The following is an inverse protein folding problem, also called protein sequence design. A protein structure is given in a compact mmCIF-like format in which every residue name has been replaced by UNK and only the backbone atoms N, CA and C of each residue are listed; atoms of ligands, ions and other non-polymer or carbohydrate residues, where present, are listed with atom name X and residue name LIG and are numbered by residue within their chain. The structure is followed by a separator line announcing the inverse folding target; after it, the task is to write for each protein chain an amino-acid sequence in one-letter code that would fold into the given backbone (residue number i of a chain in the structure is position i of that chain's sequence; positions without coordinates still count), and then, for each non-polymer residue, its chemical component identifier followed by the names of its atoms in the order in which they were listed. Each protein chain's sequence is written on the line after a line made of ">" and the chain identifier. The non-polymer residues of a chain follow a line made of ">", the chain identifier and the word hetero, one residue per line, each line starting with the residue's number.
data_IF_278515582208
#
_entry.id   IF_278515582208
#
_cell.length_a   1.000
_cell.length_b   1.000
_cell.length_c   1.000
_cell.angle_alpha   90.00
_cell.angle_beta   90.00
_cell.angle_gamma   90.00
#
_symmetry.space_group_name_H-M   'P 1'
#
loop_
_entity.id
_entity.type
_entity.pdbx_description
1 polymer ?
#
# COMPACT_ATOMS: atom_id res chain seq x y z
N UNK A 1 -10.97 -9.26 2.85
CA UNK A 1 -11.08 -10.31 3.62
C UNK A 1 -12.65 -10.25 3.86
N UNK A 2 -13.39 -9.32 3.89
CA UNK A 2 -14.67 -9.65 4.27
C UNK A 2 -15.43 -10.08 3.32
N UNK A 3 -15.48 -10.09 1.88
CA UNK A 3 -16.17 -10.88 0.91
C UNK A 3 -16.58 -12.07 0.93
N UNK A 4 -15.37 -13.27 2.05
CA UNK A 4 -15.30 -14.04 1.81
C UNK A 4 -16.09 -14.32 2.74
N UNK A 5 -15.65 -13.68 4.47
CA UNK A 5 -17.27 -13.92 5.20
C UNK A 5 -18.73 -13.22 4.86
N UNK A 6 -18.62 -12.87 3.99
CA UNK A 6 -19.67 -12.10 3.68
C UNK A 6 -20.76 -13.27 3.02
N UNK A 7 -19.94 -14.00 1.96
CA UNK A 7 -20.48 -15.00 1.41
C UNK A 7 -20.79 -16.40 2.10
N UNK A 8 -19.90 -16.77 3.21
CA UNK A 8 -20.06 -18.03 3.98
C UNK A 8 -20.98 -17.44 4.91
N UNK A 9 -21.61 -16.50 5.07
CA UNK A 9 -22.65 -15.13 5.83
C UNK A 9 -24.15 -15.58 5.57
N UNK A 10 -23.94 -15.40 4.17
CA UNK A 10 -25.14 -15.29 2.95
C UNK A 10 -25.74 -16.57 2.66
N UNK A 11 -24.65 -17.67 3.09
CA UNK A 11 -25.06 -18.96 2.60
C UNK A 11 -25.10 -19.71 3.74
N UNK A 12 -25.26 -19.47 4.82
CA UNK A 12 -25.82 -20.26 6.00
C UNK A 12 -24.86 -20.91 7.07
N UNK A 13 -23.68 -20.33 6.31
CA UNK A 13 -22.21 -21.43 6.63
C UNK A 13 -22.03 -20.55 8.08
N UNK A 14 -20.66 -21.37 8.70
CA UNK A 14 -20.78 -20.85 9.93
C UNK A 14 -19.26 -20.07 9.61
N UNK A 15 -18.88 -18.95 10.11
CA UNK A 15 -17.44 -18.21 9.34
C UNK A 15 -16.68 -19.16 10.63
N UNK A 16 -15.17 -19.73 10.01
CA UNK A 16 -14.54 -20.14 10.77
C UNK A 16 -13.39 -18.77 11.70
N UNK A 17 -13.79 -19.17 13.16
CA UNK A 17 -12.66 -18.50 13.83
C UNK A 17 -11.29 -17.93 13.76
N UNK A 18 -10.75 -18.61 12.39
CA UNK A 18 -9.71 -18.39 12.01
C UNK A 18 -9.50 -17.09 10.88
N UNK A 19 -10.79 -17.13 10.83
CA UNK A 19 -11.23 -15.42 9.56
C UNK A 19 -11.74 -14.50 10.34
N UNK A 20 -10.64 -13.70 9.72
CA UNK A 20 -10.86 -12.10 10.71
C UNK A 20 -11.80 -11.46 9.72
N UNK A 21 -11.89 -11.44 8.39
CA UNK A 21 -13.37 -10.92 7.86
C UNK A 21 -14.59 -10.99 8.65
N UNK A 22 -15.16 -10.07 8.41
CA UNK A 22 -16.52 -9.37 8.65
C UNK A 22 -17.54 -10.03 7.70
N UNK A 23 -18.62 -10.39 7.72
CA UNK A 23 -19.73 -9.53 7.08
C UNK A 23 -20.29 -8.48 6.71
N UNK A 24 -19.94 -7.92 5.83
CA UNK A 24 -20.82 -6.63 4.95
C UNK A 24 -22.31 -6.14 4.83
N UNK A 25 -22.84 -7.31 4.57
CA UNK A 25 -24.27 -7.19 4.76
C UNK A 25 -24.92 -8.77 5.48
N UNK A 26 -26.28 -8.67 5.26
CA UNK A 26 -27.38 -9.83 6.19
C UNK A 26 -27.60 -9.36 7.38
N UNK A 27 -27.72 -10.32 8.02
CA UNK A 27 -27.75 -10.78 9.85
C UNK A 27 -26.72 -10.68 10.74
N UNK A 28 -25.71 -10.82 9.73
CA UNK A 28 -24.19 -11.25 10.81
C UNK A 28 -23.78 -9.86 10.53
N UNK A 29 -24.09 -8.37 9.78
CA UNK A 29 -23.20 -7.79 8.81
C UNK A 29 -22.79 -6.92 10.49
N UNK A 30 -21.18 -6.85 10.44
CA UNK A 30 -20.56 -5.71 11.17
C UNK A 30 -19.80 -4.74 11.03
N UNK A 31 -20.22 -3.67 11.23
CA UNK A 31 -19.61 -2.38 10.58
C UNK A 31 -18.19 -1.87 11.12
N UNK A 32 -17.14 -1.82 10.65
CA UNK A 32 -15.95 -1.73 10.78
C UNK A 32 -15.60 0.23 11.12
N UNK A 33 -15.19 0.48 12.53
CA UNK A 33 -15.12 1.88 12.48
C UNK A 33 -13.76 2.69 11.40
N UNK A 34 -12.73 1.55 11.38
CA UNK A 34 -11.74 1.79 10.24
C UNK A 34 -11.49 0.63 9.80
N UNK A 35 -10.10 0.86 8.39
CA UNK A 35 -10.32 -0.23 7.54
C UNK A 35 -8.63 -0.01 7.31
N UNK A 36 -7.90 -1.45 7.54
CA UNK A 36 -6.13 -0.86 7.55
C UNK A 36 -5.84 -1.30 6.19
N UNK A 37 -4.71 -0.79 5.39
CA UNK A 37 -4.33 -1.46 4.24
C UNK A 37 -2.80 -1.39 4.49
N UNK A 38 -1.98 -2.61 3.99
CA UNK A 38 -0.81 -2.81 4.34
C UNK A 38 0.02 -3.20 3.09
N UNK A 39 1.35 -2.61 2.71
CA UNK A 39 2.10 -2.96 1.95
C UNK A 39 3.61 -3.19 2.49
N UNK A 40 4.21 -4.67 2.67
CA UNK A 40 5.95 -5.03 2.59
C UNK A 40 6.52 -4.65 1.01
N UNK A 41 5.54 -6.18 0.76
CA UNK A 41 6.45 -6.40 -1.05
C UNK A 41 5.51 -6.32 -2.31
N UNK A 42 6.39 -5.90 -2.90
CA UNK A 42 5.28 -6.35 -4.47
C UNK A 42 6.65 -6.55 -5.47
N UNK A 43 6.60 -7.88 -6.08
CA UNK A 43 7.70 -8.84 -6.51
C UNK A 43 9.30 -7.93 -5.75
N UNK A 44 10.51 -7.71 -6.37
CA UNK A 44 11.45 -7.26 -6.05
C UNK A 44 11.47 -5.87 -5.69
N UNK A 45 10.05 -5.34 -5.37
CA UNK A 45 10.20 -3.97 -5.02
C UNK A 45 9.66 -3.83 -3.48
N UNK A 46 10.44 -4.03 -2.21
CA UNK A 46 10.56 -3.98 -0.64
C UNK A 46 9.79 -2.58 -0.88
N UNK A 47 9.13 -2.48 0.07
CA UNK A 47 8.75 -1.07 1.11
C UNK A 47 7.73 -1.29 2.45
N UNK A 48 7.74 -0.82 3.21
CA UNK A 48 6.63 -0.56 4.33
C UNK A 48 5.84 0.36 4.71
N UNK A 49 4.33 -0.09 4.26
CA UNK A 49 3.12 0.79 4.14
C UNK A 49 2.36 0.70 4.88
N UNK A 50 1.65 1.32 5.58
CA UNK A 50 0.54 1.09 6.48
C UNK A 50 -0.60 2.35 6.42
N UNK A 51 -1.56 2.32 6.32
CA UNK A 51 -3.27 3.12 5.73
C UNK A 51 -4.30 2.76 6.90
N UNK A 52 -4.83 3.77 7.12
CA UNK A 52 -6.15 3.95 7.93
C UNK A 52 -6.74 4.80 7.27
N UNK A 53 -8.48 4.15 6.75
CA UNK A 53 -9.11 4.87 6.85
C UNK A 53 -10.41 4.39 7.51
N UNK A 54 -10.94 6.10 7.87
CA UNK A 54 -11.99 6.13 8.79
C UNK A 54 -12.89 7.34 8.51
N UNK A 55 -14.04 7.18 8.10
CA UNK A 55 -14.58 7.94 7.07
C UNK A 55 -14.38 8.98 6.39
N UNK A 56 -14.42 9.85 6.25
CA UNK A 56 -13.69 10.37 5.02
C UNK A 56 -12.40 10.95 4.77
N UNK A 57 -11.41 10.47 6.26
CA UNK A 57 -10.00 10.58 6.05
C UNK A 57 -9.26 9.16 5.81
N UNK A 58 -8.34 9.40 4.98
CA UNK A 58 -7.06 8.54 5.24
C UNK A 58 -5.88 8.88 5.47
N UNK A 59 -5.14 8.14 6.12
CA UNK A 59 -3.64 8.15 6.67
C UNK A 59 -3.17 7.33 6.99
N UNK A 60 -1.71 7.91 5.73
CA UNK A 60 -0.85 6.71 5.17
C UNK A 60 0.74 7.06 6.44
N UNK A 61 0.83 5.86 6.59
CA UNK A 61 2.47 5.71 7.67
C UNK A 61 3.62 5.39 6.07
N UNK A 62 4.65 6.22 5.81
CA UNK A 62 5.70 5.63 5.16
C UNK A 62 6.81 5.56 6.21
N UNK A 63 7.27 3.81 6.70
CA UNK A 63 8.10 3.62 7.19
C UNK A 63 9.65 3.67 6.77
N UNK A 64 9.55 3.96 5.23
CA UNK A 64 10.28 3.34 4.31
C UNK A 64 10.28 4.85 3.60
N UNK A 65 10.53 6.31 3.89
CA UNK A 65 10.72 7.41 2.96
C UNK A 65 11.40 8.22 2.24
N UNK A 66 13.21 7.36 2.23
CA UNK A 66 13.86 7.30 1.38
C UNK A 66 13.37 6.58 0.25
N UNK A 67 12.32 6.03 0.19
CA UNK A 67 12.09 5.27 -1.10
C UNK A 67 10.93 6.36 -1.96
N UNK A 68 10.87 6.21 -3.38
CA UNK A 68 10.08 7.03 -4.28
C UNK A 68 8.89 6.29 -4.17
N UNK A 69 7.73 6.48 -4.47
CA UNK A 69 6.52 6.05 -4.57
C UNK A 69 6.28 5.15 -5.82
N UNK A 70 7.31 5.35 -7.19
CA UNK A 70 7.08 4.71 -8.14
C UNK A 70 8.65 4.14 -8.12
N UNK A 71 8.79 3.22 -7.15
CA UNK A 71 10.20 2.58 -6.71
C UNK A 71 10.46 1.61 -8.35
N UNK A 72 11.44 1.50 -9.04
CA UNK A 72 11.95 0.21 -9.67
C UNK A 72 11.25 -0.97 -9.94
N UNK A 73 10.97 -1.13 -10.69
CA UNK A 73 10.28 -2.90 -11.07
C UNK A 73 10.34 -3.03 -12.84
N UNK A 74 10.80 -4.66 -12.59
CA UNK A 74 10.82 -5.00 -14.49
C UNK A 74 9.74 -4.89 -14.97
N UNK A 75 8.63 -5.48 -14.00
CA UNK A 75 7.22 -5.33 -14.72
C UNK A 75 6.93 -4.05 -15.06
N UNK A 76 6.59 -3.44 -14.09
CA UNK A 76 6.49 -1.40 -14.69
C UNK A 76 7.59 -1.35 -15.74
N UNK A 77 8.87 -1.00 -15.56
CA UNK A 77 9.50 -0.91 -16.49
C UNK A 77 9.51 -1.20 -18.00
N UNK A 78 9.68 -2.67 -17.72
CA UNK A 78 8.63 -2.89 -18.97
C UNK A 78 7.63 -2.08 -20.41
N UNK A 79 7.01 -1.54 -19.34
CA UNK A 79 5.35 -0.75 -20.28
C UNK A 79 6.09 0.40 -21.21
N UNK A 80 5.73 0.79 -21.91
CA UNK A 80 5.77 1.43 -23.12
C UNK A 80 5.98 2.88 -22.50
N UNK A 81 4.84 3.43 -21.44
CA UNK A 81 4.68 4.39 -20.88
C UNK A 81 5.89 4.64 -19.99
N UNK A 82 6.28 4.16 -19.31
CA UNK A 82 7.40 4.38 -17.93
C UNK A 82 8.76 5.01 -18.58
N UNK A 83 9.67 4.67 -19.77
CA UNK A 83 10.50 5.64 -20.36
C UNK A 83 10.58 6.97 -20.52
N UNK A 84 8.81 6.95 -20.87
CA UNK A 84 8.35 8.48 -21.37
C UNK A 84 8.35 9.29 -20.61
N UNK A 85 7.41 8.50 -19.33
CA UNK A 85 7.48 9.39 -17.75
C UNK A 85 8.49 10.38 -17.14
N UNK A 86 9.75 9.07 -17.56
CA UNK A 86 10.97 9.21 -17.07
C UNK A 86 11.90 10.53 -17.39
N UNK A 87 11.77 10.26 -18.61
CA UNK A 87 11.97 11.40 -19.63
C UNK A 87 11.96 12.63 -19.55
N UNK A 88 10.44 12.85 -19.39
CA UNK A 88 9.47 14.09 -19.18
C UNK A 88 9.40 14.36 -17.69
N UNK A 89 9.92 13.94 -16.77
CA UNK A 89 10.92 13.63 -15.69
C UNK A 89 11.77 14.57 -15.44
N UNK A 90 12.79 13.97 -16.23
CA UNK A 90 14.22 14.65 -16.42
C UNK A 90 14.08 15.86 -16.82
N UNK A 91 13.24 16.39 -17.62
CA UNK A 91 13.40 17.10 -19.02
C UNK A 91 12.68 18.56 -18.44
N UNK A 92 11.99 18.57 -16.45
CA UNK A 92 11.11 18.93 -16.10
C UNK A 92 9.58 19.23 -16.64
N UNK A 93 9.17 18.44 -17.06
CA UNK A 93 8.21 18.37 -18.03
C UNK A 93 6.65 18.50 -17.43
N UNK A 94 6.96 17.18 -16.38
CA UNK A 94 6.19 16.78 -15.34
C UNK A 94 5.34 18.32 -14.82
N UNK A 95 3.92 18.03 -14.49
CA UNK A 95 3.47 18.90 -13.17
C UNK A 95 3.77 18.68 -12.16
N UNK A 96 4.03 19.92 -10.99
CA UNK A 96 4.06 19.43 -9.86
C UNK A 96 3.44 17.60 -9.14
N UNK A 97 2.21 17.43 -9.36
CA UNK A 97 1.73 16.60 -9.12
C UNK A 97 2.24 15.21 -9.98
N UNK A 98 2.20 15.32 -10.68
CA UNK A 98 2.92 14.29 -11.86
C UNK A 98 4.59 13.74 -11.36
N UNK A 99 4.92 14.84 -10.93
CA UNK A 99 6.62 14.93 -10.79
C UNK A 99 6.63 14.14 -9.40
N UNK A 100 5.10 13.87 -8.40
CA UNK A 100 5.55 13.53 -7.10
C UNK A 100 5.83 12.01 -6.74
N UNK A 101 4.98 11.49 -8.01
CA UNK A 101 5.62 9.67 -8.34
C UNK A 101 7.02 9.58 -8.67
N UNK A 102 7.90 10.22 -8.87
CA UNK A 102 8.94 10.15 -9.44
C UNK A 102 10.07 10.80 -8.11
N UNK A 103 9.35 11.81 -7.49
CA UNK A 103 10.43 12.05 -6.46
C UNK A 103 11.16 11.08 -5.54
N UNK A 104 12.56 11.24 -5.37
CA UNK A 104 13.57 10.28 -4.99
C UNK A 104 12.95 9.97 -3.47
N UNK A 105 12.67 10.77 -2.80
CA UNK A 105 11.64 10.45 -1.43
C UNK A 105 10.57 10.82 -1.49
N UNK A 106 9.70 10.41 -0.26
CA UNK A 106 7.99 10.86 -0.16
C UNK A 106 7.81 11.09 1.24
N UNK A 107 6.94 11.71 1.31
CA UNK A 107 6.39 12.01 3.19
C UNK A 107 6.69 11.17 4.31
N UNK A 108 7.06 11.19 5.08
CA UNK A 108 6.82 9.98 6.69
C UNK A 108 5.63 9.65 6.72
N UNK A 109 4.56 10.88 6.65
CA UNK A 109 3.33 10.59 6.85
C UNK A 109 2.06 11.28 6.00
N UNK A 110 1.57 10.82 5.50
CA UNK A 110 0.35 11.48 4.82
C UNK A 110 -1.24 11.56 5.53
N UNK A 111 -2.03 12.53 5.30
CA UNK A 111 -3.38 13.03 5.71
C UNK A 111 -4.06 13.62 4.43
N UNK A 112 -5.36 12.60 4.41
CA UNK A 112 -5.94 12.68 3.52
C UNK A 112 -7.79 13.10 3.72
N UNK A 113 -8.17 14.52 3.10
CA UNK A 113 -9.67 14.30 3.18
C UNK A 113 -10.28 13.91 2.07
N UNK A 114 -10.49 12.66 1.85
CA UNK A 114 -11.12 12.35 0.69
C UNK A 114 -12.90 12.26 0.05
N UNK A 115 -13.05 13.57 0.88
CA UNK A 115 -14.06 14.18 0.58
C UNK A 115 -14.16 15.18 -0.29
N UNK A 116 -12.94 15.56 0.46
CA UNK A 116 -12.97 17.00 -0.22
C UNK A 116 -11.82 16.68 -1.51
N UNK A 117 -11.01 15.92 -1.29
CA UNK A 117 -9.47 15.16 -2.12
C UNK A 117 -9.61 14.18 -2.56
N UNK A 118 -10.82 13.44 -3.41
CA UNK A 118 -10.41 11.79 -3.74
C UNK A 118 -9.31 11.82 -4.27
N UNK A 119 -8.53 12.31 -5.11
CA UNK A 119 -7.15 12.20 -5.62
C UNK A 119 -6.26 12.48 -4.74
N UNK A 120 -6.05 12.66 -3.53
CA UNK A 120 -5.65 12.61 -2.44
C UNK A 120 -3.83 13.20 -2.98
N UNK A 121 -4.27 14.05 -3.59
CA UNK A 121 -3.28 15.17 -3.79
C UNK A 121 -2.68 16.24 -2.98
N UNK A 122 -3.61 16.59 -2.38
CA UNK A 122 -3.13 17.62 -1.15
C UNK A 122 -2.97 16.87 0.38
N UNK A 123 -1.85 16.90 0.96
CA UNK A 123 -1.24 15.98 1.87
C UNK A 123 -1.60 16.94 2.98
N UNK A 124 -2.39 16.96 3.83
CA UNK A 124 -2.40 17.31 5.05
C UNK A 124 -2.29 17.30 6.28
N UNK A 125 -0.87 16.11 6.58
CA UNK A 125 -0.12 16.04 7.57
C UNK A 125 0.94 16.99 8.55
N UNK A 126 0.92 17.87 7.61
CA UNK A 126 1.96 19.21 8.35
C UNK A 126 0.78 20.08 8.80
N UNK A 127 -0.77 20.24 8.23
CA UNK A 127 -1.54 21.67 8.49
C UNK A 127 -1.74 21.14 9.97
N UNK A 128 -1.26 22.38 10.94
CA UNK A 128 -1.90 22.21 12.11
C UNK A 128 -3.50 22.19 12.95
N UNK A 129 -4.61 22.57 11.89
CA UNK A 129 -5.61 22.28 11.89
C UNK A 129 -5.84 20.99 12.02
N UNK A 130 -5.41 20.14 11.90
CA UNK A 130 -5.36 18.61 11.79
C UNK A 130 -4.53 17.96 12.44
N UNK A 131 -3.72 18.44 13.62
CA UNK A 131 -2.93 17.38 14.23
C UNK A 131 -3.50 16.63 15.40
N UNK A 132 -4.53 17.09 16.07
CA UNK A 132 -5.26 16.48 16.79
C UNK A 132 -6.14 15.28 16.02
N UNK A 133 -6.66 15.06 14.64
CA UNK A 133 -6.90 14.27 13.87
C UNK A 133 -5.73 13.06 14.01
N UNK A 134 -4.40 13.91 13.42
CA UNK A 134 -3.15 13.24 12.87
C UNK A 134 -2.80 12.28 14.11
N UNK A 135 -2.67 12.95 15.32
CA UNK A 135 -2.29 12.04 16.75
C UNK A 135 -3.13 10.94 16.98
N UNK A 136 -4.55 10.90 16.70
CA UNK A 136 -5.67 10.03 16.48
C UNK A 136 -5.36 8.94 15.68
N UNK A 137 -4.76 9.25 14.64
CA UNK A 137 -4.31 8.50 13.34
C UNK A 137 -3.42 7.54 13.90
N UNK A 138 -2.34 8.31 14.23
CA UNK A 138 -1.07 7.52 14.90
C UNK A 138 -1.50 6.43 16.12
N UNK A 139 -2.37 7.02 16.86
CA UNK A 139 -2.47 6.21 18.09
C UNK A 139 -3.89 4.78 17.55
N UNK A 140 -4.16 5.00 16.80
CA UNK A 140 -5.36 3.86 16.43
C UNK A 140 -4.44 2.67 15.08
N UNK A 141 -3.43 3.92 14.43
CA UNK A 141 -2.08 2.65 13.74
C UNK A 141 -1.25 1.65 14.86
N UNK A 142 -0.89 2.57 15.69
CA UNK A 142 -0.17 1.45 16.59
C UNK A 142 -0.69 0.20 17.32
N UNK A 143 -1.63 1.16 17.94
CA UNK A 143 -2.74 -0.21 18.67
C UNK A 143 -2.97 -1.57 17.51
N UNK A 144 -3.31 -0.93 16.31
CA UNK A 144 -3.64 -2.25 15.36
C UNK A 144 -2.27 -3.10 15.04
N UNK A 145 -1.52 -2.11 14.80
CA UNK A 145 0.04 -3.16 14.99
C UNK A 145 0.20 -3.89 16.15
N UNK A 146 0.16 -3.26 17.13
CA UNK A 146 0.38 -4.04 18.72
C UNK A 146 -0.82 -5.27 18.26
N UNK A 147 -1.81 -5.63 18.09
CA UNK A 147 -3.03 -5.74 18.05
C UNK A 147 -2.73 -7.06 17.39
N UNK A 148 -2.28 -6.78 16.27
CA UNK A 148 -2.54 -7.94 14.64
C UNK A 148 -1.06 -8.73 14.97
N UNK A 149 -0.05 -8.31 15.90
CA UNK A 149 1.17 -8.61 15.95
C UNK A 149 1.35 -9.07 14.16
N UNK A 150 1.58 -7.41 13.69
CA UNK A 150 2.28 -6.85 12.34
C UNK A 150 3.76 -7.09 12.23
N UNK A 151 4.38 -8.00 11.45
CA UNK A 151 5.64 -7.95 11.78
C UNK A 151 6.02 -7.50 9.82
N UNK A 152 5.57 -6.28 9.40
CA UNK A 152 6.22 -5.72 8.52
C UNK A 152 7.17 -4.54 8.98
N UNK A 153 7.41 -4.74 10.63
CA UNK A 153 8.42 -3.55 10.71
C UNK A 153 9.80 -4.47 10.55
N UNK A 154 9.69 -5.73 10.57
CA UNK A 154 11.15 -6.39 10.56
C UNK A 154 11.11 -6.83 9.00
N UNK A 155 12.47 -6.63 8.86
CA UNK A 155 13.11 -6.40 7.32
C UNK A 155 13.13 -8.16 6.85
N UNK A 156 12.54 -8.36 5.68
CA UNK A 156 13.02 -10.02 5.06
C UNK A 156 14.11 -10.07 5.20
N UNK A 157 14.93 -11.42 5.41
CA UNK A 157 16.33 -11.78 5.69
C UNK A 157 16.74 -11.48 3.84
N UNK A 158 17.87 -11.16 3.18
CA UNK A 158 18.50 -11.04 2.20
C UNK A 158 18.41 -12.42 1.49
N UNK A 159 18.85 -13.42 2.34
CA UNK A 159 18.61 -14.76 1.17
C UNK A 159 17.56 -15.26 0.95
N UNK A 160 16.33 -14.74 1.73
CA UNK A 160 15.06 -14.86 1.43
C UNK A 160 14.51 -14.07 -0.11
N UNK A 161 14.94 -13.17 -0.03
CA UNK A 161 14.51 -12.45 -1.62
C UNK A 161 15.69 -12.60 -3.02
N UNK A 162 17.19 -13.21 -2.44
CA UNK A 162 17.80 -13.60 -3.72
C UNK A 162 17.07 -15.09 -3.76
N UNK A 163 16.94 -15.65 -3.25
CA UNK A 163 16.05 -17.26 -3.76
C UNK A 163 14.27 -16.68 -3.94
N UNK A 164 13.85 -15.65 -3.68
CA UNK A 164 12.65 -15.90 -4.68
C UNK A 164 13.12 -14.88 -6.08
N UNK A 165 13.95 -14.08 -5.78
CA UNK A 165 14.07 -13.62 -7.28
C UNK A 165 14.85 -14.15 -8.11
N UNK A 166 15.63 -14.99 -7.83
CA UNK A 166 16.31 -16.68 -8.49
C UNK A 166 14.99 -17.14 -9.28
N UNK A 167 14.05 -17.44 -8.36
CA UNK A 167 12.55 -18.21 -9.05
C UNK A 167 11.79 -17.61 -9.80
N UNK A 168 11.75 -16.54 -9.78
CA UNK A 168 11.24 -15.38 -10.41
C UNK A 168 12.24 -15.30 -12.27
N UNK A 169 13.08 -14.83 -12.12
CA UNK A 169 13.93 -14.43 -13.25
C UNK A 169 13.80 -16.16 -13.72
N UNK A 170 14.24 -17.38 -13.05
CA UNK A 170 13.91 -18.82 -13.64
C UNK A 170 12.46 -18.89 -14.58
N UNK A 171 11.55 -18.56 -13.77
CA UNK A 171 10.61 -18.59 -14.47
C UNK A 171 9.76 -17.72 -16.10
N UNK A 172 10.58 -16.34 -15.95
CA UNK A 172 10.49 -15.47 -16.76
C UNK A 172 11.47 -15.89 -17.99
N UNK A 173 12.97 -16.46 -17.45
CA UNK A 173 13.38 -17.26 -18.85
C UNK A 173 12.78 -18.24 -19.51
N UNK A 174 11.85 -19.26 -18.57
CA UNK A 174 11.15 -20.24 -19.47
C UNK A 174 10.22 -19.60 -20.31
N UNK A 175 9.19 -18.46 -19.74
CA UNK A 175 8.00 -17.72 -20.57
C UNK A 175 8.56 -17.00 -21.78
N UNK A 176 9.87 -16.69 -21.50
CA UNK A 176 10.01 -15.15 -22.75
C UNK A 176 11.87 -15.61 -23.14
N UNK A 177 11.95 -16.96 -23.51
CA UNK A 177 13.47 -17.71 -24.07
C UNK A 177 13.99 -16.23 -25.04
N UNK A 178 13.68 -15.51 -25.75
CA UNK A 178 13.89 -14.91 -26.78
C UNK A 178 14.27 -13.58 -26.03
N UNK A 179 13.98 -13.19 -24.77
CA UNK A 179 14.45 -11.84 -24.10
C UNK A 179 15.39 -11.97 -23.61
N UNK A 180 16.39 -13.45 -23.26
CA UNK A 180 16.84 -13.45 -22.74
C UNK A 180 18.13 -14.59 -23.19
N UNK A 181 18.56 -14.70 -24.30
CA UNK A 181 19.10 -15.05 -25.32
C UNK A 181 19.82 -13.91 -25.89
#
# INVERSE_FOLDING_TARGET
>A
IDLSATTLALAGIEIPKSMQGRPLIGPLAKRRDFVVSARDRCDETVDHIRSIRQGDFKYIRNYLPQRPYLQPSAYKDYKPFMPVIRSLYAAGKLTPIQALHLAETRPVEELYDLKKDPWEVRNLASNPAHDVRLKAFRNTLSRWEVSSGDLGRFAEPDALYESDMATYLAKLKIRNPRQFA
#
